data_IF_078715307531
#
_entry.id   IF_078715307531
#
_cell.length_a   1.000
_cell.length_b   1.000
_cell.length_c   1.000
_cell.angle_alpha   90.00
_cell.angle_beta   90.00
_cell.angle_gamma   90.00
#
_symmetry.space_group_name_H-M   'P 1'
#
loop_
_entity.id
_entity.type
_entity.pdbx_description
1 polymer ?
#
# COMPACT_ATOMS: atom_id res chain seq x y z
N UNK A 1 -0.45 -17.44 -2.88
CA UNK A 1 -0.04 -17.53 -1.25
C UNK A 1 -0.56 -15.94 -1.07
N UNK A 2 -1.05 -15.97 0.44
CA UNK A 2 -1.84 -15.38 1.21
C UNK A 2 -0.98 -14.32 1.65
N UNK A 3 -0.77 -12.78 1.26
CA UNK A 3 0.46 -11.92 1.49
C UNK A 3 0.16 -11.50 2.82
N UNK A 4 1.25 -11.61 4.21
CA UNK A 4 0.99 -10.94 5.15
C UNK A 4 0.85 -9.66 4.91
N UNK A 5 0.16 -9.20 6.11
CA UNK A 5 0.19 -7.67 5.70
C UNK A 5 0.85 -6.70 7.33
N UNK A 6 1.74 -6.15 7.09
CA UNK A 6 2.75 -5.31 8.44
C UNK A 6 1.16 -3.86 8.79
N UNK A 7 1.28 -3.77 10.00
CA UNK A 7 -0.28 -3.07 10.12
C UNK A 7 0.75 -2.00 11.69
N UNK A 8 1.35 -1.75 11.46
CA UNK A 8 2.66 -1.25 12.67
C UNK A 8 3.32 -2.57 14.00
N UNK A 9 3.21 -2.63 15.16
CA UNK A 9 3.16 -3.34 15.62
C UNK A 9 2.59 -5.13 15.32
N UNK A 10 1.43 -4.99 14.49
CA UNK A 10 0.44 -5.91 14.30
C UNK A 10 1.22 -6.36 13.24
N UNK A 11 0.66 -7.61 12.71
CA UNK A 11 1.09 -8.20 11.49
C UNK A 11 0.13 -9.37 11.29
N UNK A 12 -0.78 -9.13 10.20
CA UNK A 12 -2.11 -10.00 9.54
C UNK A 12 -2.04 -10.87 8.18
N UNK A 13 -2.07 -12.11 9.04
CA UNK A 13 -1.84 -13.36 7.30
C UNK A 13 -3.45 -14.03 7.66
N UNK A 14 -3.86 -13.51 6.49
CA UNK A 14 -5.27 -13.73 5.73
C UNK A 14 -5.29 -15.35 5.63
N UNK A 15 -6.41 -16.24 6.58
CA UNK A 15 -6.45 -17.32 5.84
C UNK A 15 -6.66 -17.67 4.39
N UNK A 16 -6.00 -19.08 4.10
CA UNK A 16 -5.83 -19.54 2.56
C UNK A 16 -7.52 -19.24 2.10
N UNK A 17 -7.44 -19.15 0.31
CA UNK A 17 -8.76 -19.12 0.29
C UNK A 17 -9.40 -20.11 -0.25
N UNK A 18 -8.93 -21.07 -0.17
CA UNK A 18 -9.45 -22.51 -0.21
C UNK A 18 -9.70 -23.33 1.38
N UNK A 19 -9.86 -22.58 2.49
CA UNK A 19 -10.06 -22.93 3.77
C UNK A 19 -11.67 -22.51 4.38
N UNK A 20 -11.99 -23.54 5.11
CA UNK A 20 -13.40 -23.03 5.65
C UNK A 20 -13.72 -22.03 6.00
N UNK A 21 -15.27 -21.68 5.45
CA UNK A 21 -15.78 -19.98 6.12
C UNK A 21 -15.58 -19.93 7.23
N UNK A 22 -15.41 -20.81 8.29
CA UNK A 22 -15.01 -20.90 10.01
C UNK A 22 -13.37 -20.55 10.14
N UNK A 23 -12.69 -20.59 9.17
CA UNK A 23 -11.16 -20.42 9.42
C UNK A 23 -10.46 -19.24 9.27
N UNK A 24 -10.22 -18.58 10.39
CA UNK A 24 -9.97 -16.79 10.56
C UNK A 24 -8.99 -16.63 10.52
N UNK A 25 -8.21 -15.68 9.87
CA UNK A 25 -6.76 -15.23 9.68
C UNK A 25 -6.05 -14.88 11.16
N UNK A 26 -4.60 -15.41 10.89
CA UNK A 26 -3.93 -14.78 12.47
C UNK A 26 -3.51 -13.45 12.30
N UNK A 27 -3.76 -12.93 13.51
CA UNK A 27 -3.53 -11.31 13.53
C UNK A 27 -2.16 -12.17 14.97
N UNK A 28 -1.23 -11.03 14.61
CA UNK A 28 -0.19 -11.42 15.68
C UNK A 28 0.84 -10.19 16.26
N UNK A 29 1.13 -9.60 17.20
CA UNK A 29 1.80 -8.54 17.76
C UNK A 29 3.22 -9.13 19.02
N UNK A 30 4.01 -8.40 17.60
CA UNK A 30 5.57 -9.09 18.42
C UNK A 30 5.61 -10.49 17.93
N UNK A 31 4.87 -11.68 17.52
CA UNK A 31 5.03 -12.88 17.24
C UNK A 31 3.65 -13.51 18.46
N UNK A 32 3.29 -12.74 19.60
CA UNK A 32 1.93 -13.28 20.41
C UNK A 32 0.83 -13.17 19.06
N UNK A 33 0.02 -14.45 19.44
CA UNK A 33 -1.24 -14.79 18.77
C UNK A 33 -2.32 -13.51 19.40
N UNK A 34 -3.68 -12.66 18.61
CA UNK A 34 -4.33 -11.79 19.31
C UNK A 34 -5.33 -12.20 18.59
N UNK A 35 -6.55 -12.54 19.71
CA UNK A 35 -7.35 -13.27 19.44
C UNK A 35 -8.54 -11.93 18.52
N UNK A 36 -8.55 -12.34 17.25
CA UNK A 36 -9.44 -11.81 16.25
C UNK A 36 -11.20 -11.94 16.04
N UNK A 37 -11.65 -11.95 17.84
CA UNK A 37 -13.19 -12.16 17.68
C UNK A 37 -13.61 -10.82 17.01
N UNK A 38 -14.42 -10.82 15.72
CA UNK A 38 -15.44 -10.38 15.36
C UNK A 38 -14.95 -8.87 14.27
N UNK A 39 -13.84 -8.81 14.32
CA UNK A 39 -13.62 -7.80 13.37
C UNK A 39 -12.72 -8.08 12.24
N UNK A 40 -12.29 -9.73 11.39
CA UNK A 40 -11.76 -9.80 10.39
C UNK A 40 -12.00 -9.52 9.24
N UNK A 41 -13.79 -9.59 8.77
CA UNK A 41 -14.24 -8.24 7.72
C UNK A 41 -14.57 -7.04 7.53
N UNK A 42 -14.46 -6.82 8.74
CA UNK A 42 -14.00 -5.30 8.85
C UNK A 42 -12.57 -4.97 8.69
N UNK A 43 -11.79 -5.61 8.91
CA UNK A 43 -10.28 -5.66 8.97
C UNK A 43 -9.55 -5.67 7.43
N UNK A 44 -10.27 -6.70 6.99
CA UNK A 44 -10.10 -6.83 5.73
C UNK A 44 -10.60 -6.12 4.57
N UNK A 45 -11.47 -5.35 4.44
CA UNK A 45 -12.51 -4.03 4.10
C UNK A 45 -11.46 -3.22 3.81
N UNK A 46 -11.12 -2.95 5.30
CA UNK A 46 -10.16 -1.81 5.56
C UNK A 46 -8.85 -2.12 4.66
N UNK A 47 -8.33 -3.12 4.78
CA UNK A 47 -7.08 -3.12 4.32
C UNK A 47 -7.27 -3.19 2.49
N UNK A 48 -8.28 -4.02 2.16
CA UNK A 48 -8.48 -3.75 0.23
C UNK A 48 -8.99 -2.28 0.25
N UNK A 49 -9.96 -1.54 0.72
CA UNK A 49 -9.50 0.26 0.64
C UNK A 49 -8.58 0.41 0.72
N UNK A 50 -7.79 0.88 1.79
CA UNK A 50 -6.22 1.36 1.93
C UNK A 50 -5.45 1.01 0.30
N UNK A 51 -5.29 -0.25 -0.14
CA UNK A 51 -4.37 -0.59 -1.16
C UNK A 51 -5.15 -0.22 -2.44
N UNK A 52 -6.29 -0.31 -2.28
CA UNK A 52 -6.98 0.42 -3.58
C UNK A 52 -6.42 2.10 -3.60
N UNK A 53 -6.86 2.67 -2.59
CA UNK A 53 -6.49 4.28 -2.12
C UNK A 53 -4.71 4.53 -2.83
N UNK A 54 -3.95 3.58 -1.70
CA UNK A 54 -2.08 3.69 -2.53
C UNK A 54 -2.11 3.62 -3.72
N UNK A 55 -2.53 2.64 -4.52
CA UNK A 55 -2.45 2.12 -5.92
C UNK A 55 -3.21 3.65 -6.71
N UNK A 56 -4.11 4.44 -6.18
CA UNK A 56 -4.83 5.35 -6.97
C UNK A 56 -3.78 6.53 -6.52
N UNK A 57 -2.96 6.72 -5.66
CA UNK A 57 -2.08 7.44 -5.38
C UNK A 57 -0.75 7.87 -5.62
N UNK A 58 -0.36 6.43 -5.55
CA UNK A 58 0.83 6.21 -6.51
C UNK A 58 1.48 6.76 -7.72
N UNK A 59 0.39 6.48 -8.80
CA UNK A 59 0.32 7.42 -10.19
C UNK A 59 0.96 8.65 -10.19
N UNK A 60 -0.42 9.39 -9.41
CA UNK A 60 0.23 10.95 -9.00
C UNK A 60 0.90 11.35 -8.76
N UNK A 61 1.57 11.02 -7.26
CA UNK A 61 2.25 11.51 -7.04
C UNK A 61 3.77 11.08 -7.29
N UNK A 62 3.90 9.80 -8.86
CA UNK A 62 5.29 9.60 -9.42
C UNK A 62 5.17 10.21 -10.88
N UNK A 63 4.23 10.76 -11.15
CA UNK A 63 3.80 11.71 -12.39
C UNK A 63 4.02 13.14 -12.28
N UNK A 64 3.60 13.65 -10.97
CA UNK A 64 4.34 15.26 -10.58
C UNK A 64 5.48 15.66 -10.27
N UNK A 65 6.29 14.41 -10.03
CA UNK A 65 7.80 15.15 -10.10
C UNK A 65 8.42 14.85 -11.45
N UNK A 66 7.52 14.50 -12.68
CA UNK A 66 8.30 14.17 -14.31
C UNK A 66 7.80 15.46 -14.84
N UNK A 67 6.98 16.41 -14.10
CA UNK A 67 6.62 17.79 -14.57
C UNK A 67 7.06 18.61 -13.50
N UNK A 68 8.35 18.77 -13.94
CA UNK A 68 9.08 20.10 -13.41
C UNK A 68 9.38 20.58 -14.72
N UNK A 69 7.89 21.15 -15.62
CA UNK A 69 8.15 21.72 -16.89
C UNK A 69 8.85 23.58 -16.09
N UNK A 70 10.09 23.13 -15.37
CA UNK A 70 11.05 24.47 -16.40
C UNK A 70 11.47 24.31 -17.81
N UNK A 71 10.87 25.23 -18.44
CA UNK A 71 11.43 25.63 -19.49
C UNK A 71 13.11 26.11 -19.96
N UNK A 72 13.64 24.69 -20.31
CA UNK A 72 15.06 24.96 -20.35
C UNK A 72 15.14 26.23 -20.86
N UNK A 73 15.57 27.41 -20.48
CA UNK A 73 16.27 28.96 -20.99
C UNK A 73 17.39 28.77 -22.08
N UNK A 74 16.22 29.00 -23.68
CA UNK A 74 17.39 28.55 -24.44
C UNK A 74 18.57 29.83 -24.12
N UNK A 75 19.23 28.89 -23.98
CA UNK A 75 20.97 28.98 -24.34
C UNK A 75 21.37 29.84 -25.76
N UNK A 76 20.46 31.02 -26.04
CA UNK A 76 21.40 31.66 -27.57
C UNK A 76 23.01 31.30 -27.29
N UNK A 77 23.70 30.90 -27.98
CA UNK A 77 25.33 31.00 -28.26
C UNK A 77 25.54 32.57 -28.84
N UNK A 78 26.06 33.15 -27.83
CA UNK A 78 27.06 34.84 -27.82
C UNK A 78 28.05 34.18 -28.48
N UNK A 79 27.89 35.25 -29.50
CA UNK A 79 28.94 35.25 -30.57
C UNK A 79 29.32 36.46 -30.31
N UNK A 80 30.80 36.45 -29.64
CA UNK A 80 31.46 38.02 -29.51
C UNK A 80 32.39 38.15 -30.51
N UNK A 81 32.25 39.37 -30.89
CA UNK A 81 33.14 40.29 -31.90
C UNK A 81 34.44 40.03 -32.51
#
# INVERSE_FOLDING_TARGET
MARSVAMGPYTYTPAPPHAPTSATGTLTRGGLPVALRVTEPLLRSFLDTMGRLEADLEPRWIGAGTRSAFPRAHRAPRTLS
#
